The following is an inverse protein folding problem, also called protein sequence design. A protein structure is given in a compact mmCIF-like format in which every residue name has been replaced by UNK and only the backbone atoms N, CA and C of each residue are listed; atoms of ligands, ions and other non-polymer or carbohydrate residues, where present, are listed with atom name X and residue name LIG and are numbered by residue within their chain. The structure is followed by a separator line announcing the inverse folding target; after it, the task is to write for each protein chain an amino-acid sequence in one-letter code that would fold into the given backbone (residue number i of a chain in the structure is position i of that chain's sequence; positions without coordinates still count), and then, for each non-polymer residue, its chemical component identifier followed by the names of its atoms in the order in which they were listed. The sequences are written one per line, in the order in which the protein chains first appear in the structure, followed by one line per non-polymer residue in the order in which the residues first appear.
data_IF_826537086362
#
_entry.id   IF_826537086362
#
_cell.length_a   1.000
_cell.length_b   1.000
_cell.length_c   1.000
_cell.angle_alpha   90.00
_cell.angle_beta   90.00
_cell.angle_gamma   90.00
#
_symmetry.space_group_name_H-M   'P 1'
#
loop_
_entity.id
_entity.type
_entity.pdbx_description
1 polymer ?
#
# COMPACT_ATOMS: atom_id res chain seq x y z
N UNK A 1 -17.62 -43.33 28.28
CA UNK A 1 -16.28 -42.96 27.73
C UNK A 1 -16.88 -41.98 26.53
N UNK A 2 -17.59 -40.67 26.57
CA UNK A 2 -17.54 -39.52 25.82
C UNK A 2 -17.28 -38.34 25.56
N UNK A 3 -16.63 -38.00 27.25
CA UNK A 3 -16.47 -36.71 27.68
C UNK A 3 -15.19 -36.30 27.36
N UNK A 4 -14.30 -37.17 26.70
CA UNK A 4 -12.82 -37.10 26.79
C UNK A 4 -12.64 -36.63 25.31
N UNK A 5 -13.61 -36.93 24.41
CA UNK A 5 -13.39 -36.76 22.71
C UNK A 5 -13.70 -35.36 22.50
N UNK A 6 -14.54 -34.55 23.01
CA UNK A 6 -15.25 -33.63 22.90
C UNK A 6 -13.92 -32.47 23.38
N UNK A 7 -13.28 -32.58 24.26
CA UNK A 7 -12.40 -31.67 24.83
C UNK A 7 -11.17 -31.37 23.85
N UNK A 8 -10.55 -32.90 23.24
CA UNK A 8 -9.56 -33.07 21.97
C UNK A 8 -9.55 -32.32 20.73
N UNK A 9 -11.32 -31.99 20.25
CA UNK A 9 -11.66 -31.45 19.13
C UNK A 9 -11.60 -30.00 19.72
N UNK A 10 -12.04 -29.80 20.84
CA UNK A 10 -12.25 -28.46 20.74
C UNK A 10 -11.14 -27.59 21.18
N UNK A 11 -9.51 -28.32 21.57
CA UNK A 11 -8.28 -27.69 21.38
C UNK A 11 -7.44 -27.32 20.21
N UNK A 12 -7.79 -28.17 19.12
CA UNK A 12 -7.72 -28.18 17.80
C UNK A 12 -8.12 -27.03 17.23
N UNK A 13 -9.23 -26.74 17.11
CA UNK A 13 -10.09 -25.27 16.44
C UNK A 13 -9.59 -24.51 17.59
N UNK A 14 -8.74 -24.16 17.80
CA UNK A 14 -8.39 -22.83 19.33
C UNK A 14 -7.15 -22.76 18.43
N UNK A 15 -6.16 -24.07 18.31
CA UNK A 15 -4.80 -23.93 17.78
C UNK A 15 -4.33 -23.83 16.60
N UNK A 16 -5.82 -23.57 15.26
CA UNK A 16 -5.84 -22.83 14.39
C UNK A 16 -5.96 -21.51 13.79
N UNK A 17 -6.01 -20.52 14.84
CA UNK A 17 -6.40 -19.42 14.74
C UNK A 17 -4.97 -18.55 15.09
N UNK A 18 -3.88 -18.96 14.94
CA UNK A 18 -2.99 -18.03 15.13
C UNK A 18 -2.81 -17.82 13.57
N UNK A 19 -3.73 -16.69 13.05
CA UNK A 19 -2.98 -15.84 12.08
C UNK A 19 -2.07 -15.06 12.35
N UNK A 20 -0.66 -15.39 12.53
CA UNK A 20 0.48 -14.02 12.38
C UNK A 20 0.22 -13.09 11.26
N UNK A 21 -0.72 -12.12 12.09
CA UNK A 21 -0.66 -10.84 10.96
C UNK A 21 0.87 -10.19 11.07
N UNK A 22 1.43 -10.65 9.68
CA UNK A 22 2.16 -10.45 9.18
C UNK A 22 1.94 -9.29 8.72
N UNK A 23 2.42 -7.92 9.31
CA UNK A 23 2.82 -6.61 9.54
C UNK A 23 3.65 -6.51 7.99
N UNK A 24 4.68 -7.18 7.28
CA UNK A 24 5.23 -6.94 6.42
C UNK A 24 4.65 -7.01 4.88
N UNK A 25 3.18 -7.77 4.88
CA UNK A 25 2.52 -8.37 3.91
C UNK A 25 1.98 -7.55 2.58
N UNK A 26 2.52 -5.80 2.93
CA UNK A 26 1.73 -4.70 2.09
C UNK A 26 3.48 -3.71 2.16
N UNK A 27 4.50 -4.10 2.52
CA UNK A 27 5.60 -3.00 1.95
C UNK A 27 6.38 -2.99 0.78
N UNK A 28 6.14 -1.89 0.06
CA UNK A 28 6.57 -1.72 -1.28
C UNK A 28 7.39 -0.27 -0.79
N UNK A 29 8.16 -0.93 -2.32
CA UNK A 29 9.65 0.48 -2.53
C UNK A 29 9.29 0.99 -4.03
N UNK A 30 10.06 2.05 -4.09
CA UNK A 30 10.26 2.95 -5.15
C UNK A 30 10.38 4.11 -4.85
N UNK A 31 10.72 4.47 -6.44
CA UNK A 31 11.20 6.17 -6.68
C UNK A 31 10.38 7.32 -6.56
N UNK A 32 10.42 8.52 -6.38
CA UNK A 32 9.70 9.18 -6.66
C UNK A 32 9.89 9.66 -7.63
N UNK A 33 9.20 10.04 -8.59
CA UNK A 33 9.26 10.20 -9.89
C UNK A 33 8.79 11.97 -10.39
N UNK A 34 8.06 12.48 -9.22
CA UNK A 34 7.66 13.98 -9.11
C UNK A 34 6.29 14.29 -9.09
N UNK A 35 5.89 15.14 -9.64
CA UNK A 35 3.81 15.19 -9.45
C UNK A 35 3.40 14.76 -10.70
N UNK A 36 2.26 14.73 -10.96
CA UNK A 36 1.27 15.08 -12.14
C UNK A 36 0.22 15.73 -11.98
N UNK A 37 -0.69 15.68 -13.12
CA UNK A 37 -2.03 16.51 -12.46
C UNK A 37 -2.93 15.46 -12.39
N UNK A 38 -4.49 15.42 -12.18
CA UNK A 38 -5.25 14.58 -11.83
C UNK A 38 -6.41 14.89 -11.30
N UNK A 39 -7.51 15.19 -12.24
CA UNK A 39 -8.99 15.60 -12.08
C UNK A 39 -9.24 14.52 -11.68
N UNK A 40 -10.22 14.71 -10.33
CA UNK A 40 -11.46 14.27 -9.45
C UNK A 40 -10.85 13.71 -7.76
N UNK A 41 -9.53 13.99 -7.72
CA UNK A 41 -9.11 14.00 -6.79
C UNK A 41 -8.16 15.37 -6.07
N UNK A 42 -7.51 14.74 -4.83
CA UNK A 42 -6.29 16.37 -4.02
C UNK A 42 -5.65 16.10 -5.00
N UNK A 43 -4.65 17.52 -4.83
CA UNK A 43 -3.77 17.69 -5.79
C UNK A 43 -3.38 18.49 -4.67
N UNK A 44 -1.67 18.21 -4.88
CA UNK A 44 -0.61 18.25 -5.79
C UNK A 44 -0.68 16.36 -6.21
N UNK A 45 -1.19 15.52 -6.58
CA UNK A 45 -0.35 13.86 -7.33
C UNK A 45 1.05 13.60 -7.42
N UNK A 46 1.58 12.76 -6.57
CA UNK A 46 2.87 12.11 -6.39
C UNK A 46 2.57 10.82 -7.13
N UNK A 47 3.86 10.64 -8.24
CA UNK A 47 3.94 9.44 -9.16
C UNK A 47 5.26 8.70 -8.15
N UNK A 48 5.17 7.67 -7.82
CA UNK A 48 5.88 6.76 -7.13
C UNK A 48 6.02 5.43 -8.53
N UNK A 49 7.59 5.26 -8.71
CA UNK A 49 7.61 3.70 -9.54
C UNK A 49 8.51 3.08 -9.07
N UNK A 50 7.82 1.93 -9.24
CA UNK A 50 7.73 0.90 -8.45
C UNK A 50 8.96 0.04 -9.62
N UNK A 51 9.02 0.13 -10.44
CA UNK A 51 9.81 -0.33 -11.57
C UNK A 51 9.80 0.58 -12.65
N UNK A 52 10.00 -0.05 -14.39
CA UNK A 52 10.27 0.31 -15.54
C UNK A 52 9.04 0.23 -16.04
N UNK A 53 8.01 -0.57 -16.15
CA UNK A 53 6.01 -0.62 -16.32
C UNK A 53 5.64 0.25 -14.85
N UNK A 54 5.31 0.05 -13.67
CA UNK A 54 4.52 -0.16 -12.80
C UNK A 54 4.92 1.43 -11.93
N UNK A 55 3.51 2.03 -12.00
CA UNK A 55 3.54 3.49 -10.90
C UNK A 55 2.12 3.40 -10.16
N UNK A 56 2.49 3.84 -9.03
CA UNK A 56 1.32 4.20 -7.90
C UNK A 56 1.09 6.02 -8.27
N UNK A 57 0.30 6.10 -7.76
CA UNK A 57 -0.39 7.70 -7.52
C UNK A 57 -0.64 7.83 -6.57
N UNK A 58 -0.45 9.13 -6.27
CA UNK A 58 -1.09 9.62 -4.11
C UNK A 58 -0.86 11.18 -3.65
N UNK A 59 -2.33 10.99 -3.59
CA UNK A 59 -1.71 12.74 -2.77
C UNK A 59 -1.56 12.81 -1.47
N UNK A 60 -1.28 12.04 -0.36
CA UNK A 60 -1.15 11.55 1.06
C UNK A 60 0.83 11.34 1.50
N UNK A 61 1.11 11.05 -0.06
CA UNK A 61 3.04 11.43 0.03
C UNK A 61 3.40 13.03 1.04
N UNK A 62 4.02 12.19 2.34
CA UNK A 62 4.31 13.33 3.65
C UNK A 62 5.51 13.91 2.77
N UNK A 63 5.55 14.98 3.20
CA UNK A 63 6.19 16.27 2.89
C UNK A 63 7.27 16.13 2.63
N UNK A 64 8.16 15.63 3.87
CA UNK A 64 9.35 14.94 3.38
C UNK A 64 9.97 14.31 2.30
N UNK A 65 8.62 13.31 1.88
CA UNK A 65 9.49 11.95 0.99
C UNK A 65 8.75 12.89 -0.45
N UNK A 66 8.21 14.29 -0.77
CA UNK A 66 8.04 14.62 -1.69
C UNK A 66 9.09 14.91 -3.12
N UNK A 67 10.15 15.41 -2.25
CA UNK A 67 11.68 15.26 -3.56
C UNK A 67 11.54 14.19 -4.43
N UNK A 68 11.81 14.59 -5.49
CA UNK A 68 11.72 13.84 -6.94
C UNK A 68 13.61 13.14 -6.77
N UNK A 69 13.43 11.71 -6.98
CA UNK A 69 14.63 10.92 -6.80
C UNK A 69 14.96 10.17 -5.31
N UNK A 70 14.23 10.56 -4.22
CA UNK A 70 13.71 9.54 -3.19
C UNK A 70 13.60 8.06 -3.47
N UNK A 71 14.89 7.33 -2.94
CA UNK A 71 14.50 5.81 -3.00
C UNK A 71 13.55 5.91 -1.53
N UNK A 72 12.22 5.38 -1.74
CA UNK A 72 11.15 4.91 -0.16
C UNK A 72 10.51 3.82 0.09
N UNK A 73 10.44 3.23 1.02
CA UNK A 73 9.28 2.23 1.58
C UNK A 73 8.84 2.76 2.01
N UNK A 74 7.36 2.27 1.55
CA UNK A 74 5.79 2.42 2.01
C UNK A 74 5.06 1.52 2.14
N UNK A 75 3.30 1.85 2.77
CA UNK A 75 2.45 0.99 2.44
C UNK A 75 1.58 1.57 1.40
N UNK A 76 0.32 0.95 1.42
CA UNK A 76 -0.60 1.09 0.20
C UNK A 76 -1.85 0.75 1.09
N UNK A 77 -2.65 2.17 1.18
CA UNK A 77 -4.03 1.21 1.68
C UNK A 77 -4.95 2.13 0.23
N UNK A 78 -5.78 0.97 0.02
CA UNK A 78 -6.47 1.61 -1.27
C UNK A 78 -7.76 2.43 -0.43
N UNK A 79 -7.69 3.11 -1.08
CA UNK A 79 -9.27 4.30 -1.49
C UNK A 79 -9.84 3.20 -2.38
N UNK A 80 -10.93 2.93 -2.19
CA UNK A 80 -12.33 1.91 -3.15
C UNK A 80 -12.86 3.21 -3.83
N UNK A 81 -13.27 4.13 -3.41
CA UNK A 81 -14.22 5.63 -3.77
C UNK A 81 -13.69 6.27 -5.07
N UNK A 82 -12.36 6.92 -4.96
CA UNK A 82 -11.79 7.84 -5.91
C UNK A 82 -11.63 7.29 -7.18
N UNK A 83 -12.45 7.26 -8.17
CA UNK A 83 -11.56 7.19 -9.56
C UNK A 83 -10.64 9.01 -10.02
N UNK A 84 -10.10 8.46 -9.98
CA UNK A 84 -8.91 9.87 -10.69
C UNK A 84 -8.85 9.63 -12.10
N UNK A 85 -8.51 10.74 -12.94
CA UNK A 85 -8.00 10.57 -14.15
C UNK A 85 -6.97 11.78 -14.43
N UNK A 86 -5.85 11.38 -14.60
CA UNK A 86 -4.25 11.71 -15.20
C UNK A 86 -4.44 12.21 -16.12
N UNK A 87 -3.72 13.46 -16.02
CA UNK A 87 -3.26 13.78 -17.44
C UNK A 87 -2.10 13.50 -18.33
N UNK A 88 -1.11 12.50 -17.68
CA UNK A 88 -0.39 11.64 -18.32
C UNK A 88 -1.12 10.29 -18.82
N UNK A 89 -0.84 10.06 -20.10
CA UNK A 89 -1.70 9.00 -21.02
C UNK A 89 -1.53 7.74 -20.41
N UNK A 90 -1.49 7.31 -19.08
CA UNK A 90 -2.12 6.37 -18.08
C UNK A 90 -3.18 7.01 -17.18
N UNK A 91 -4.56 6.11 -17.71
CA UNK A 91 -5.79 5.80 -16.60
C UNK A 91 -5.14 5.20 -15.81
N UNK A 92 -4.49 6.13 -14.62
CA UNK A 92 -4.09 4.95 -13.16
C UNK A 92 -5.49 4.00 -12.84
N UNK A 93 -5.46 3.00 -12.60
CA UNK A 93 -6.64 2.36 -12.62
C UNK A 93 -7.40 2.19 -10.74
N UNK A 94 -6.12 2.91 -10.23
CA UNK A 94 -6.56 2.49 -8.82
C UNK A 94 -5.36 3.60 -7.80
N UNK A 95 -6.35 5.02 -7.21
CA UNK A 95 -5.70 5.34 -6.37
C UNK A 95 -5.30 5.14 -5.24
N UNK A 96 -4.31 4.92 -4.74
CA UNK A 96 -3.69 4.61 -3.07
C UNK A 96 -3.48 5.34 -2.27
N UNK A 97 -4.01 5.76 -1.18
CA UNK A 97 -3.70 6.40 0.05
C UNK A 97 -1.84 5.41 0.26
N UNK A 98 -0.98 6.18 0.60
CA UNK A 98 0.32 6.01 1.16
C UNK A 98 0.55 6.54 2.45
N UNK A 99 1.09 5.22 3.41
CA UNK A 99 1.69 5.31 4.51
C UNK A 99 3.21 5.17 4.97
N UNK A 100 2.98 5.08 6.28
CA UNK A 100 4.36 4.11 7.04
C UNK A 100 6.02 4.47 5.97
N UNK A 101 5.71 6.09 5.25
CA UNK A 101 6.46 6.23 4.53
C UNK A 101 8.37 6.60 5.20
N UNK A 102 9.26 5.77 4.57
CA UNK A 102 10.65 6.20 5.35
C UNK A 102 12.02 6.11 4.19
N UNK A 103 13.01 6.53 3.88
CA UNK A 103 13.74 6.37 3.25
C UNK A 103 14.71 5.02 3.05
N UNK A 104 14.51 4.21 2.28
CA UNK A 104 15.05 3.27 1.32
C UNK A 104 16.72 3.35 1.38
N UNK A 105 17.72 2.29 1.99
CA UNK A 105 18.68 2.01 1.18
C UNK A 105 18.73 1.52 0.40
N UNK A 106 19.10 1.54 -1.15
CA UNK A 106 19.87 0.89 -2.37
C UNK A 106 20.99 -0.32 -2.07
#
# INVERSE_FOLDING_TARGET
MINRLIFITAIIILAACSNSDNEDENLLYGVVAGVTSCSGGQEPVYVIKLNETDSIITATLSSEYQLKGLYIKFQLYKDSENLIYCTTDKIYPEYFDVYNVSLATN
#
